data_IF_415299335051
#
_entry.id   IF_415299335051
#
_cell.length_a   1.000
_cell.length_b   1.000
_cell.length_c   1.000
_cell.angle_alpha   90.00
_cell.angle_beta   90.00
_cell.angle_gamma   90.00
#
_symmetry.space_group_name_H-M   'P 1'
#
loop_
_entity.id
_entity.type
_entity.pdbx_description
1 polymer ?
#
# COMPACT_ATOMS: atom_id res chain seq x y z
N UNK A 1 -29.55 37.16 76.14
CA UNK A 1 -30.91 35.90 76.13
C UNK A 1 -31.53 35.75 75.09
N UNK A 2 -31.38 35.24 73.68
CA UNK A 2 -31.72 33.59 73.93
C UNK A 2 -33.05 33.29 73.07
N UNK A 3 -33.74 33.28 71.51
CA UNK A 3 -33.17 32.01 71.10
C UNK A 3 -33.67 32.60 69.56
N UNK A 4 -32.09 32.04 68.69
CA UNK A 4 -32.11 32.25 67.08
C UNK A 4 -31.42 30.83 67.23
N UNK A 5 -31.89 29.80 67.16
CA UNK A 5 -30.34 28.43 66.91
C UNK A 5 -31.71 27.27 66.38
N UNK A 6 -32.46 27.41 65.06
CA UNK A 6 -32.93 26.38 64.63
C UNK A 6 -33.52 26.26 62.94
N UNK A 7 -32.94 27.37 62.25
CA UNK A 7 -33.11 27.06 60.80
C UNK A 7 -31.61 26.31 60.06
N UNK A 8 -30.50 26.13 60.66
CA UNK A 8 -29.48 25.89 59.95
C UNK A 8 -29.11 24.73 60.07
N UNK A 9 -30.34 24.11 60.71
CA UNK A 9 -30.25 22.20 60.53
C UNK A 9 -31.10 21.34 59.22
N UNK A 10 -31.79 22.21 59.02
CA UNK A 10 -32.42 21.56 57.64
C UNK A 10 -32.43 21.94 56.44
N UNK A 11 -30.94 23.00 56.23
CA UNK A 11 -30.41 23.12 54.80
C UNK A 11 -29.45 22.04 53.99
N UNK A 12 -28.99 21.44 55.14
CA UNK A 12 -27.80 19.97 55.11
C UNK A 12 -28.74 18.80 54.13
N UNK A 13 -29.11 18.65 53.94
CA UNK A 13 -30.10 17.46 53.50
C UNK A 13 -30.87 17.33 52.09
N UNK A 14 -30.28 18.17 51.40
CA UNK A 14 -30.56 17.65 50.21
C UNK A 14 -29.84 18.11 48.70
N UNK A 15 -28.58 17.35 49.37
CA UNK A 15 -27.72 16.92 47.63
C UNK A 15 -27.97 15.48 47.86
N UNK A 16 -28.53 14.66 47.62
CA UNK A 16 -29.08 13.02 46.98
C UNK A 16 -27.93 12.90 46.12
N UNK A 17 -27.07 12.22 46.60
CA UNK A 17 -26.16 11.33 45.09
C UNK A 17 -26.69 11.80 44.03
N UNK A 18 -26.46 11.94 43.25
CA UNK A 18 -27.05 11.39 41.49
C UNK A 18 -25.51 10.55 40.79
N UNK A 19 -25.14 9.48 41.25
CA UNK A 19 -24.58 8.36 40.71
C UNK A 19 -25.21 8.20 39.46
N UNK A 20 -26.86 8.11 39.52
CA UNK A 20 -27.27 7.19 38.90
C UNK A 20 -27.76 8.14 37.14
N UNK A 21 -27.78 9.85 37.57
CA UNK A 21 -27.63 10.21 36.23
C UNK A 21 -26.45 10.63 35.68
N UNK A 22 -25.28 10.39 36.14
CA UNK A 22 -24.42 10.90 35.69
C UNK A 22 -23.74 9.12 35.24
N UNK A 23 -23.72 7.60 35.80
CA UNK A 23 -24.00 6.94 35.23
C UNK A 23 -24.94 6.62 33.76
N UNK A 24 -26.05 7.10 33.77
CA UNK A 24 -26.91 7.13 32.48
C UNK A 24 -26.14 7.68 30.91
N UNK A 25 -26.15 9.32 31.33
CA UNK A 25 -25.30 10.07 30.51
C UNK A 25 -23.76 9.69 30.13
N UNK A 26 -23.22 8.88 30.86
CA UNK A 26 -21.78 8.24 30.13
C UNK A 26 -22.45 6.55 29.23
N UNK A 27 -23.35 5.88 29.73
CA UNK A 27 -23.72 4.95 29.20
C UNK A 27 -24.17 5.48 27.94
N UNK A 28 -24.87 6.40 27.56
CA UNK A 28 -25.48 7.09 26.38
C UNK A 28 -24.40 7.63 25.68
N UNK A 29 -23.13 8.15 26.15
CA UNK A 29 -22.17 8.93 25.46
C UNK A 29 -21.41 7.58 25.05
N UNK A 30 -21.20 6.10 25.25
CA UNK A 30 -20.22 5.10 25.17
C UNK A 30 -21.01 4.47 24.32
N UNK A 31 -22.07 4.39 24.44
CA UNK A 31 -23.53 3.74 23.17
C UNK A 31 -23.03 4.94 21.77
N UNK A 32 -22.78 5.81 21.90
CA UNK A 32 -22.52 7.14 20.49
C UNK A 32 -21.34 6.79 19.95
N UNK A 33 -20.43 6.91 20.53
CA UNK A 33 -18.95 6.77 20.16
C UNK A 33 -18.90 5.43 19.92
N UNK A 34 -19.70 4.05 20.26
CA UNK A 34 -19.82 2.57 19.76
C UNK A 34 -20.59 2.72 18.35
N UNK A 35 -21.50 3.54 18.09
CA UNK A 35 -21.92 3.84 16.29
C UNK A 35 -21.01 4.43 15.79
N UNK A 36 -20.77 5.38 15.86
CA UNK A 36 -19.91 6.42 15.83
C UNK A 36 -18.28 5.53 14.88
N UNK A 37 -17.64 4.50 15.96
CA UNK A 37 -16.59 3.63 15.25
C UNK A 37 -17.47 2.73 14.84
N UNK A 38 -19.04 1.88 15.03
CA UNK A 38 -19.31 0.72 13.98
C UNK A 38 -19.59 1.40 13.09
N UNK A 39 -19.92 2.17 12.37
CA UNK A 39 -20.37 3.49 11.43
C UNK A 39 -18.89 3.39 10.84
N UNK A 40 -17.97 4.21 11.47
CA UNK A 40 -16.98 4.49 10.75
C UNK A 40 -15.97 3.00 9.75
N UNK A 41 -15.96 1.97 10.67
CA UNK A 41 -14.86 0.60 10.64
C UNK A 41 -16.01 0.23 9.02
N UNK A 42 -17.23 -0.14 9.53
CA UNK A 42 -18.25 -0.68 7.80
C UNK A 42 -18.29 0.32 6.80
N UNK A 43 -17.82 1.83 7.02
CA UNK A 43 -17.45 2.59 5.96
C UNK A 43 -16.24 2.13 5.24
N UNK A 44 -14.83 2.09 6.25
CA UNK A 44 -13.98 1.68 5.59
C UNK A 44 -14.16 0.55 5.03
N UNK A 45 -15.06 -1.00 5.40
CA UNK A 45 -15.16 -2.15 4.91
C UNK A 45 -15.62 -1.94 3.35
N UNK A 46 -16.09 -1.14 3.14
CA UNK A 46 -17.33 -0.65 1.83
C UNK A 46 -16.83 0.17 1.17
N UNK A 47 -15.70 0.97 1.57
CA UNK A 47 -14.43 1.83 0.65
C UNK A 47 -13.65 0.42 -0.15
N UNK A 48 -13.22 -0.20 0.86
CA UNK A 48 -12.10 -1.34 0.25
C UNK A 48 -12.71 -2.17 -0.39
N UNK A 49 -13.88 -2.48 -0.75
CA UNK A 49 -14.85 -3.13 -1.67
C UNK A 49 -15.11 -2.68 -2.80
N UNK A 50 -14.97 -1.48 -3.10
CA UNK A 50 -15.00 -0.44 -4.81
C UNK A 50 -13.62 -1.06 -5.01
N UNK A 51 -12.69 -0.71 -4.52
CA UNK A 51 -10.95 -0.70 -5.12
C UNK A 51 -11.24 -2.30 -5.55
N UNK A 52 -11.45 -3.10 -4.53
CA UNK A 52 -11.62 -4.57 -5.32
C UNK A 52 -11.95 -5.15 -6.51
N UNK A 53 -12.98 -3.83 -6.98
CA UNK A 53 -13.33 -4.28 -8.83
C UNK A 53 -12.42 -3.68 -9.70
N UNK A 54 -11.65 -2.38 -9.39
CA UNK A 54 -10.66 -2.15 -10.17
C UNK A 54 -9.34 -2.91 -10.13
N UNK A 55 -9.15 -3.25 -9.27
CA UNK A 55 -7.62 -4.52 -8.88
C UNK A 55 -7.93 -5.63 -9.49
N UNK A 56 -8.87 -5.80 -9.65
CA UNK A 56 -9.89 -7.02 -10.26
C UNK A 56 -9.69 -7.39 -12.00
N UNK A 57 -10.24 -5.66 -12.46
CA UNK A 57 -9.95 -5.54 -13.74
C UNK A 57 -8.49 -5.56 -14.31
N UNK A 58 -7.80 -4.78 -13.24
CA UNK A 58 -6.82 -4.39 -13.67
C UNK A 58 -5.84 -5.63 -13.46
N UNK A 59 -5.90 -6.88 -12.71
CA UNK A 59 -5.41 -8.57 -12.60
C UNK A 59 -5.60 -8.68 -13.67
N UNK A 60 -7.11 -8.94 -14.42
CA UNK A 60 -7.84 -9.44 -15.40
C UNK A 60 -6.57 -9.04 -17.12
N UNK A 61 -6.49 -7.84 -16.90
CA UNK A 61 -6.00 -6.95 -17.79
C UNK A 61 -4.48 -7.35 -18.23
N UNK A 62 -4.05 -7.46 -17.08
CA UNK A 62 -1.96 -8.24 -16.59
C UNK A 62 -2.20 -9.13 -17.44
N UNK A 63 -2.92 -10.03 -16.60
CA UNK A 63 -3.15 -11.81 -17.23
C UNK A 63 -3.56 -11.61 -18.52
N UNK A 64 -3.93 -10.93 -19.19
CA UNK A 64 -4.07 -10.84 -21.22
C UNK A 64 -2.87 -10.40 -21.30
N UNK A 65 -2.81 -9.28 -20.91
CA UNK A 65 -1.23 -9.32 -21.68
C UNK A 65 -0.32 -9.79 -21.37
N UNK A 66 0.33 -10.60 -20.44
CA UNK A 66 0.91 -11.62 -20.07
C UNK A 66 0.96 -12.72 -20.65
N UNK A 67 -0.62 -13.20 -21.67
CA UNK A 67 -0.39 -14.28 -22.73
C UNK A 67 -0.15 -13.66 -24.11
N UNK A 68 -0.65 -12.42 -24.40
CA UNK A 68 -0.24 -11.58 -25.41
C UNK A 68 1.35 -11.86 -25.59
N UNK A 69 2.27 -11.44 -24.51
CA UNK A 69 3.40 -11.40 -24.84
C UNK A 69 4.11 -12.70 -24.77
N UNK A 70 3.54 -13.68 -24.31
CA UNK A 70 4.07 -15.05 -24.07
C UNK A 70 3.37 -15.85 -26.13
N UNK A 71 2.62 -15.49 -26.42
CA UNK A 71 2.19 -15.52 -27.58
C UNK A 71 3.22 -14.98 -28.60
N UNK A 72 3.26 -14.00 -28.57
CA UNK A 72 4.44 -13.02 -29.58
C UNK A 72 5.93 -13.42 -29.26
N UNK A 73 6.43 -13.77 -27.97
CA UNK A 73 7.69 -14.41 -28.11
C UNK A 73 7.79 -16.12 -28.53
N UNK A 74 7.19 -16.51 -28.46
CA UNK A 74 7.08 -18.01 -29.30
C UNK A 74 6.66 -18.07 -31.04
N UNK A 75 6.63 -16.68 -31.22
CA UNK A 75 6.46 -16.38 -32.73
C UNK A 75 7.40 -15.60 -33.89
N UNK A 76 7.95 -15.14 -32.31
CA UNK A 76 9.67 -14.33 -32.71
C UNK A 76 10.69 -15.41 -32.50
N UNK A 77 10.30 -16.85 -31.38
CA UNK A 77 11.07 -17.62 -31.66
C UNK A 77 10.78 -18.14 -33.08
N UNK A 78 9.96 -18.79 -33.64
CA UNK A 78 9.58 -19.06 -34.75
C UNK A 78 10.26 -18.63 -36.19
N UNK A 79 9.80 -17.18 -36.18
CA UNK A 79 10.76 -16.46 -36.90
C UNK A 79 12.09 -16.33 -37.04
N UNK A 80 12.78 -16.18 -36.23
CA UNK A 80 14.26 -16.68 -36.13
C UNK A 80 14.81 -17.97 -35.48
N UNK A 81 13.89 -18.87 -35.79
CA UNK A 81 14.07 -20.40 -35.81
C UNK A 81 15.57 -20.63 -37.39
N UNK A 82 16.48 -20.96 -36.63
CA UNK A 82 17.81 -21.29 -36.94
C UNK A 82 17.14 -22.70 -38.78
N UNK A 83 16.46 -23.43 -38.65
CA UNK A 83 15.66 -24.00 -38.87
C UNK A 83 14.98 -23.73 -40.75
N UNK A 84 14.22 -22.49 -40.14
CA UNK A 84 13.65 -21.48 -40.80
C UNK A 84 14.45 -20.85 -41.92
N UNK A 85 15.53 -20.40 -40.79
CA UNK A 85 16.49 -19.16 -41.96
C UNK A 85 17.12 -20.46 -42.65
N UNK A 86 17.59 -21.40 -42.36
CA UNK A 86 18.02 -22.57 -43.65
C UNK A 86 17.46 -23.15 -44.30
N UNK A 87 16.09 -23.16 -43.88
CA UNK A 87 15.24 -23.35 -45.16
C UNK A 87 14.82 -22.91 -46.13
N UNK A 88 14.98 -21.06 -45.76
CA UNK A 88 14.85 -20.40 -46.26
C UNK A 88 16.44 -20.16 -47.43
N UNK A 89 17.07 -20.10 -46.82
CA UNK A 89 18.78 -20.38 -47.80
C UNK A 89 18.37 -21.22 -48.48
N UNK A 90 18.29 -22.42 -48.29
CA UNK A 90 18.15 -23.75 -49.14
C UNK A 90 17.37 -23.01 -50.66
N UNK A 91 15.71 -22.86 -50.27
CA UNK A 91 15.11 -21.82 -51.33
C UNK A 91 15.82 -20.79 -52.50
N UNK A 92 16.56 -20.19 -51.64
CA UNK A 92 17.11 -19.49 -52.50
C UNK A 92 18.25 -19.91 -53.45
N UNK A 93 18.82 -21.21 -52.89
CA UNK A 93 20.13 -21.56 -53.75
C UNK A 93 21.29 -21.64 -52.85
N UNK A 94 21.61 -20.73 -51.82
CA UNK A 94 22.27 -20.89 -50.53
C UNK A 94 22.68 -22.59 -50.54
N UNK A 95 23.58 -22.86 -49.93
CA UNK A 95 24.50 -24.23 -49.67
C UNK A 95 25.13 -24.04 -48.72
N UNK A 96 25.66 -24.98 -47.53
CA UNK A 96 26.52 -24.35 -46.26
C UNK A 96 27.94 -24.68 -47.09
N UNK A 97 28.58 -23.16 -46.41
CA UNK A 97 29.68 -22.85 -46.41
C UNK A 97 31.23 -24.21 -46.40
N UNK A 98 31.88 -24.75 -47.36
CA UNK A 98 32.90 -25.82 -46.44
C UNK A 98 34.07 -24.88 -46.16
N UNK A 99 35.27 -25.46 -45.84
CA UNK A 99 36.48 -25.00 -45.39
C UNK A 99 36.87 -24.12 -46.31
N UNK A 100 37.03 -25.00 -47.66
CA UNK A 100 37.60 -24.34 -49.08
C UNK A 100 37.20 -23.00 -49.52
N UNK A 101 35.42 -22.34 -49.00
CA UNK A 101 34.68 -21.36 -49.17
C UNK A 101 35.19 -20.07 -48.26
N UNK A 102 35.94 -19.69 -47.29
CA UNK A 102 35.88 -19.02 -46.00
C UNK A 102 37.32 -18.29 -46.58
N UNK A 103 37.23 -16.96 -46.96
CA UNK A 103 37.34 -16.00 -47.16
C UNK A 103 38.24 -15.22 -45.85
N UNK A 104 39.38 -15.08 -45.36
CA UNK A 104 39.95 -14.42 -44.30
C UNK A 104 40.10 -13.23 -44.67
N UNK A 105 39.67 -12.42 -43.93
CA UNK A 105 40.36 -10.96 -44.22
C UNK A 105 40.97 -10.08 -42.60
N UNK A 106 42.36 -9.80 -43.02
CA UNK A 106 42.90 -9.13 -41.64
C UNK A 106 42.12 -7.85 -41.41
N UNK A 107 41.70 -7.25 -40.57
CA UNK A 107 41.03 -6.41 -40.08
C UNK A 107 41.95 -5.57 -39.24
N UNK A 108 42.27 -4.57 -39.87
CA UNK A 108 43.41 -3.81 -38.97
C UNK A 108 43.00 -3.09 -37.94
N UNK A 109 43.83 -3.40 -36.76
CA UNK A 109 43.27 -2.84 -35.58
C UNK A 109 42.01 -3.65 -34.74
N UNK A 110 41.61 -4.91 -35.08
CA UNK A 110 41.04 -5.79 -34.37
C UNK A 110 41.52 -6.16 -32.97
N UNK A 111 40.96 -5.95 -31.65
CA UNK A 111 41.75 -6.33 -30.88
C UNK A 111 40.46 -7.42 -30.02
N UNK A 112 40.77 -9.32 -30.53
CA UNK A 112 40.15 -10.22 -29.87
C UNK A 112 39.84 -10.34 -28.47
N UNK A 113 40.26 -9.72 -27.57
CA UNK A 113 40.33 -9.09 -26.02
C UNK A 113 39.49 -7.98 -25.52
N UNK A 114 38.96 -7.50 -27.00
CA UNK A 114 38.44 -5.79 -26.50
C UNK A 114 37.26 -6.56 -25.46
N UNK A 115 37.46 -5.62 -24.25
CA UNK A 115 36.18 -5.48 -23.08
C UNK A 115 35.45 -5.16 -23.63
N UNK A 116 34.34 -6.03 -22.89
CA UNK A 116 32.98 -5.94 -23.16
C UNK A 116 32.22 -4.50 -23.19
N UNK A 117 31.92 -3.29 -23.65
CA UNK A 117 31.44 -2.28 -23.10
C UNK A 117 29.56 -1.91 -23.82
N UNK A 118 29.09 -3.01 -23.09
CA UNK A 118 27.51 -2.75 -22.68
C UNK A 118 28.32 -2.06 -21.39
N UNK A 119 27.53 -0.73 -21.12
CA UNK A 119 27.46 0.11 -20.03
C UNK A 119 26.30 -0.26 -19.03
N UNK A 120 26.70 -0.94 -17.97
CA UNK A 120 26.53 -1.51 -16.93
C UNK A 120 25.00 -0.44 -16.68
N UNK A 121 23.92 -1.28 -16.86
CA UNK A 121 22.93 -1.15 -16.30
C UNK A 121 22.94 -0.33 -14.91
N UNK A 122 22.84 0.81 -14.59
CA UNK A 122 22.51 1.56 -13.66
C UNK A 122 21.33 1.59 -12.57
N UNK A 123 21.36 0.68 -12.47
CA UNK A 123 19.80 0.56 -11.22
C UNK A 123 20.09 2.08 -10.00
N UNK A 124 18.93 2.91 -10.65
CA UNK A 124 19.21 4.19 -10.00
C UNK A 124 18.13 4.03 -8.77
N UNK A 125 18.91 3.41 -7.29
CA UNK A 125 18.23 3.25 -6.31
C UNK A 125 17.40 4.44 -6.42
N UNK A 126 15.89 4.81 -6.63
CA UNK A 126 15.44 5.99 -5.90
C UNK A 126 14.93 5.28 -4.52
N UNK A 127 16.09 6.08 -3.10
CA UNK A 127 15.27 5.74 -2.32
C UNK A 127 13.65 6.49 -1.38
N UNK A 128 13.10 5.61 -1.68
CA UNK A 128 11.83 5.79 -1.32
C UNK A 128 11.79 6.50 0.05
N UNK A 129 11.11 7.36 0.65
CA UNK A 129 10.35 7.87 1.68
C UNK A 129 10.46 6.47 2.80
N UNK A 130 11.22 6.87 4.11
CA UNK A 130 10.62 5.70 4.95
C UNK A 130 9.49 6.47 5.98
N UNK A 131 8.02 5.86 5.36
CA UNK A 131 7.23 6.13 6.58
C UNK A 131 7.35 5.52 7.68
N UNK A 132 7.66 5.86 8.57
CA UNK A 132 7.94 5.10 9.95
C UNK A 132 6.43 5.44 10.78
N UNK A 133 5.80 6.37 10.74
CA UNK A 133 4.34 6.85 11.52
C UNK A 133 3.56 5.71 11.20
N UNK A 134 3.27 4.40 12.30
CA UNK A 134 2.55 3.97 12.57
C UNK A 134 1.06 4.31 13.13
N UNK A 135 0.13 3.58 12.47
CA UNK A 135 -1.23 4.15 13.11
C UNK A 135 -1.91 3.97 14.49
N UNK A 136 -1.14 2.82 15.37
CA UNK A 136 -0.62 2.93 16.76
C UNK A 136 -0.08 4.25 17.64
N UNK A 137 1.05 4.45 17.03
CA UNK A 137 1.59 5.58 17.52
C UNK A 137 0.49 6.76 17.45
N UNK A 138 0.02 7.14 16.57
CA UNK A 138 -0.83 8.34 16.24
C UNK A 138 -1.88 8.01 16.94
N UNK A 139 -2.56 6.79 17.36
CA UNK A 139 -3.57 6.51 18.52
C UNK A 139 -3.88 6.91 19.87
N UNK A 140 -1.86 6.33 19.87
CA UNK A 140 -1.58 6.86 21.22
C UNK A 140 -1.67 8.36 21.71
N UNK A 141 -1.04 8.96 20.46
CA UNK A 141 -1.31 10.52 20.57
C UNK A 141 -2.50 11.02 20.42
N UNK A 142 -3.39 10.69 20.21
CA UNK A 142 -5.15 11.17 20.07
C UNK A 142 -5.41 10.66 21.38
N UNK A 143 -5.36 9.64 21.76
CA UNK A 143 -5.90 9.07 23.38
C UNK A 143 -5.30 10.47 24.49
N UNK A 144 -3.83 10.52 24.28
CA UNK A 144 -3.19 11.12 25.67
C UNK A 144 -4.16 12.89 25.12
N UNK A 145 -4.45 13.69 23.92
CA UNK A 145 -4.63 14.59 23.94
C UNK A 145 -6.67 14.58 24.71
N UNK A 146 -7.21 13.65 24.33
CA UNK A 146 -8.18 13.28 25.03
C UNK A 146 -8.77 13.71 26.45
N UNK A 147 -7.72 12.56 26.83
CA UNK A 147 -7.24 12.54 28.40
C UNK A 147 -6.97 14.08 28.90
N UNK A 148 -5.97 14.56 28.21
CA UNK A 148 -5.58 15.95 28.81
C UNK A 148 -6.59 16.48 29.19
N UNK A 149 -7.48 17.21 27.75
CA UNK A 149 -8.79 18.03 27.52
C UNK A 149 -9.84 17.61 28.75
N UNK A 150 -10.03 16.83 28.81
CA UNK A 150 -10.93 15.46 29.98
C UNK A 150 -10.36 16.41 31.78
N UNK A 151 -9.21 16.58 31.88
CA UNK A 151 -8.15 16.63 33.04
C UNK A 151 -8.37 18.25 32.83
N UNK A 152 -8.21 19.07 32.08
CA UNK A 152 -8.36 20.14 31.91
C UNK A 152 -9.91 21.41 32.06
N UNK A 153 -10.80 20.38 31.40
CA UNK A 153 -12.58 20.69 31.93
C UNK A 153 -12.44 20.47 33.65
N UNK A 154 -12.17 19.39 34.14
CA UNK A 154 -12.36 18.99 35.78
C UNK A 154 -11.55 19.73 36.51
N UNK A 155 -10.70 20.16 36.14
CA UNK A 155 -9.71 21.70 37.08
C UNK A 155 -10.30 22.84 36.84
N UNK A 156 -11.16 22.92 36.01
CA UNK A 156 -12.01 24.53 35.57
C UNK A 156 -13.25 24.64 36.35
N UNK A 157 -13.37 24.49 37.57
CA UNK A 157 -14.33 25.07 38.18
C UNK A 157 -13.65 25.79 39.72
#
# INVERSE_FOLDING_TARGET
MQSSRSFFEQAIRRTGWRPQRQAVTLAVLGAFLALIMGGLYLSQVASEAARGREMRELLTRRDDLERVNEALRVEIAELQSLDRLRRRASELGFVPAGQEDQLFIVVNGYNPNRGQTVAPLQEVEEQLPVYDESFGGWLQQQLHNLTQQFEQFSEGE
#
